data_IF_844636611575
#
_entry.id   IF_844636611575
#
_cell.length_a   1.000
_cell.length_b   1.000
_cell.length_c   1.000
_cell.angle_alpha   90.00
_cell.angle_beta   90.00
_cell.angle_gamma   90.00
#
_symmetry.space_group_name_H-M   'P 1'
#
loop_
_entity.id
_entity.type
_entity.pdbx_description
1 polymer ?
#
# COMPACT_ATOMS: atom_id res chain seq x y z
N UNK A 1 0.56 10.58 3.36
CA UNK A 1 2.17 11.48 3.78
C UNK A 1 3.20 10.26 4.35
N UNK A 2 4.42 10.30 4.09
CA UNK A 2 4.61 9.11 4.93
C UNK A 2 5.24 9.80 6.23
N UNK A 3 4.77 8.71 7.60
CA UNK A 3 5.00 9.28 8.42
C UNK A 3 6.27 8.69 8.82
N UNK A 4 7.41 9.42 8.61
CA UNK A 4 8.69 8.77 8.87
C UNK A 4 9.38 8.49 10.62
N UNK A 5 7.98 9.04 11.25
CA UNK A 5 8.10 9.62 12.82
C UNK A 5 8.76 10.64 13.53
N UNK A 6 9.18 11.49 12.04
CA UNK A 6 10.01 12.72 12.50
C UNK A 6 8.99 13.87 12.85
N UNK A 7 9.20 14.26 14.29
CA UNK A 7 8.41 15.11 14.91
C UNK A 7 8.86 16.38 13.79
N UNK A 8 7.53 17.16 13.63
CA UNK A 8 8.28 18.47 13.09
C UNK A 8 9.08 19.34 13.63
N UNK A 9 10.14 20.04 12.55
CA UNK A 9 11.11 20.40 12.89
C UNK A 9 12.65 19.58 13.58
N UNK A 10 11.94 18.33 13.41
CA UNK A 10 13.54 17.76 13.27
C UNK A 10 14.40 17.42 12.38
N UNK A 11 15.80 17.88 11.78
CA UNK A 11 16.54 18.01 10.27
C UNK A 11 16.34 16.83 9.81
N UNK A 12 16.72 16.98 8.09
CA UNK A 12 16.12 15.89 7.62
C UNK A 12 17.29 15.01 7.29
N UNK A 13 18.70 15.19 7.96
CA UNK A 13 20.00 14.08 7.67
C UNK A 13 19.46 12.86 8.49
N UNK A 14 18.82 12.84 9.99
CA UNK A 14 18.19 11.55 10.79
C UNK A 14 17.86 11.00 9.73
N UNK A 15 17.01 11.58 8.35
CA UNK A 15 16.42 10.10 7.08
C UNK A 15 17.74 9.43 7.01
N UNK A 16 18.97 9.41 6.77
CA UNK A 16 20.48 8.75 6.58
C UNK A 16 21.04 7.64 7.23
N UNK A 17 19.97 8.06 8.48
CA UNK A 17 21.01 7.19 9.72
C UNK A 17 19.54 6.49 10.09
N UNK A 18 18.43 5.97 9.25
CA UNK A 18 17.31 5.19 9.97
C UNK A 18 17.98 4.28 9.07
N UNK A 19 17.42 2.95 9.94
CA UNK A 19 17.85 1.32 9.45
C UNK A 19 16.86 0.62 8.81
N UNK A 20 15.59 1.17 9.42
CA UNK A 20 13.94 0.58 9.22
C UNK A 20 13.89 1.51 7.75
N UNK A 21 13.94 0.76 6.93
CA UNK A 21 12.99 1.60 5.03
C UNK A 21 14.29 2.28 4.70
N UNK A 22 15.64 1.86 4.88
CA UNK A 22 16.95 2.24 4.54
C UNK A 22 16.94 1.75 3.37
N UNK A 23 17.86 1.87 2.51
CA UNK A 23 18.44 1.21 1.48
C UNK A 23 20.00 1.28 1.45
N UNK A 24 20.61 1.51 2.82
CA UNK A 24 21.74 1.73 3.30
C UNK A 24 21.91 0.24 3.85
N UNK A 25 21.75 -0.39 4.68
CA UNK A 25 22.16 -1.89 4.85
C UNK A 25 22.25 -3.02 3.75
N UNK A 26 21.34 -2.15 2.27
CA UNK A 26 21.47 -3.89 1.46
C UNK A 26 22.42 -2.87 0.79
N UNK A 27 22.62 -1.84 0.43
CA UNK A 27 23.99 -1.47 -0.72
C UNK A 27 24.99 -1.82 0.16
N UNK A 28 25.67 -1.96 1.42
CA UNK A 28 26.29 -2.14 2.09
C UNK A 28 26.75 -3.48 1.91
N UNK A 29 25.45 -4.23 2.24
CA UNK A 29 25.98 -6.12 1.93
C UNK A 29 26.51 -6.08 0.88
N UNK A 30 26.37 -5.32 -0.29
CA UNK A 30 26.94 -5.82 -2.11
C UNK A 30 27.93 -4.91 -2.15
N UNK A 31 28.38 -3.60 -1.44
CA UNK A 31 29.61 -2.31 -1.43
C UNK A 31 30.46 -3.14 -1.02
N UNK A 32 30.27 -3.56 0.35
CA UNK A 32 31.56 -3.62 1.24
C UNK A 32 32.00 -4.76 1.13
N UNK A 33 32.25 -6.06 0.86
CA UNK A 33 32.54 -7.22 0.00
C UNK A 33 33.61 -6.62 -1.59
N UNK A 34 33.13 -6.06 -2.47
CA UNK A 34 33.76 -5.03 -3.21
C UNK A 34 35.25 -3.93 -3.21
N UNK A 35 34.54 -3.54 -1.92
CA UNK A 35 35.44 -2.80 -1.18
C UNK A 35 36.60 -3.10 -0.65
N UNK A 36 36.58 -4.63 0.45
CA UNK A 36 37.25 -5.48 0.81
C UNK A 36 37.90 -5.88 -0.47
N UNK A 37 37.99 -6.29 -1.69
CA UNK A 37 38.51 -7.11 -2.49
C UNK A 37 39.35 -6.09 -3.29
N UNK A 38 38.47 -4.51 -3.75
CA UNK A 38 39.80 -3.69 -3.88
C UNK A 38 41.28 -3.26 -2.94
N UNK A 39 40.73 -3.34 -1.76
CA UNK A 39 41.52 -2.74 -0.66
C UNK A 39 42.80 -3.97 -0.66
N UNK A 40 42.00 -5.35 -0.88
CA UNK A 40 43.15 -6.88 -0.20
C UNK A 40 43.97 -6.56 -1.49
N UNK A 41 43.35 -6.46 -3.52
CA UNK A 41 43.87 -5.79 -4.10
C UNK A 41 45.04 -4.95 -4.32
N UNK A 42 45.02 -3.85 -3.85
CA UNK A 42 45.65 -2.51 -3.30
C UNK A 42 47.18 -3.24 -2.56
N UNK A 43 46.95 -3.79 -1.81
CA UNK A 43 47.77 -4.03 -0.71
C UNK A 43 48.75 -5.34 -0.82
N UNK A 44 47.98 -6.09 -1.87
CA UNK A 44 49.09 -7.37 -3.02
C UNK A 44 50.11 -6.38 -3.92
N UNK A 45 49.62 -5.55 -4.27
CA UNK A 45 49.54 -4.61 -5.28
C UNK A 45 51.30 -4.14 -4.47
N UNK A 46 51.04 -3.45 -3.16
CA UNK A 46 52.32 -3.01 -2.54
C UNK A 46 53.23 -3.76 -2.02
N UNK A 47 53.09 -5.04 -1.53
CA UNK A 47 53.35 -5.95 -0.89
C UNK A 47 54.30 -6.84 -2.35
N UNK A 48 54.54 -6.25 -3.64
CA UNK A 48 55.08 -6.72 -4.71
C UNK A 48 54.95 -8.53 -4.99
N UNK A 49 54.20 -8.66 -4.84
CA UNK A 49 53.50 -10.39 -4.68
C UNK A 49 53.34 -10.80 -6.00
N UNK A 50 53.54 -10.21 -6.80
CA UNK A 50 52.88 -10.00 -8.49
C UNK A 50 54.22 -10.42 -8.76
N UNK A 51 55.50 -10.29 -8.65
CA UNK A 51 56.78 -10.63 -9.05
C UNK A 51 56.84 -9.61 -11.06
N UNK A 52 58.16 -9.76 -11.35
CA UNK A 52 58.59 -9.22 -12.78
C UNK A 52 57.71 -9.15 -14.04
N UNK A 53 56.23 -9.56 -13.56
CA UNK A 53 54.58 -9.25 -14.65
C UNK A 53 53.79 -8.01 -14.17
N UNK A 54 54.50 -7.55 -13.24
CA UNK A 54 53.61 -6.48 -12.65
C UNK A 54 53.41 -4.71 -13.62
N UNK A 55 54.11 -4.75 -14.81
CA UNK A 55 53.92 -3.90 -15.45
C UNK A 55 53.08 -4.20 -16.63
N UNK A 56 53.17 -5.23 -16.85
CA UNK A 56 51.94 -5.84 -17.91
C UNK A 56 50.30 -5.56 -17.58
N UNK A 57 50.63 -6.28 -16.32
CA UNK A 57 48.88 -6.36 -15.86
C UNK A 57 48.68 -4.91 -15.42
N UNK A 58 49.46 -3.52 -14.37
CA UNK A 58 48.83 -2.29 -14.15
C UNK A 58 48.91 -1.44 -15.40
N UNK A 59 49.65 -1.74 -16.63
CA UNK A 59 49.14 -1.05 -18.30
C UNK A 59 47.98 -1.02 -18.59
N UNK A 60 47.56 -2.30 -18.58
CA UNK A 60 46.12 -2.89 -18.82
C UNK A 60 44.67 -2.45 -17.53
N UNK A 61 45.21 -1.90 -16.71
CA UNK A 61 44.46 -1.57 -15.99
C UNK A 61 44.26 0.05 -16.28
N UNK A 62 45.19 0.64 -16.32
CA UNK A 62 45.71 2.35 -16.37
C UNK A 62 44.77 2.67 -17.59
N UNK A 63 45.04 1.59 -18.79
CA UNK A 63 44.31 1.87 -19.86
C UNK A 63 42.41 1.73 -19.98
N UNK A 64 42.46 1.13 -18.85
CA UNK A 64 40.71 0.79 -18.53
C UNK A 64 40.96 2.45 -17.41
N UNK A 65 41.34 2.76 -17.14
CA UNK A 65 41.60 3.84 -16.13
C UNK A 65 41.87 5.22 -17.17
N UNK A 66 42.10 5.45 -18.00
CA UNK A 66 42.09 6.28 -18.74
C UNK A 66 40.98 7.18 -19.64
N UNK A 67 40.14 8.11 -18.98
CA UNK A 67 39.26 8.56 -18.51
C UNK A 67 38.04 8.30 -19.77
N UNK A 68 38.21 8.25 -20.66
CA UNK A 68 37.54 7.82 -21.82
C UNK A 68 36.70 6.92 -21.78
N UNK A 69 36.91 5.18 -21.67
CA UNK A 69 36.10 4.42 -21.44
C UNK A 69 35.17 3.83 -20.56
N UNK A 70 35.80 4.52 -19.40
CA UNK A 70 35.07 4.82 -17.74
C UNK A 70 34.22 5.57 -17.91
N UNK A 71 34.17 7.09 -18.47
CA UNK A 71 33.32 7.64 -18.61
C UNK A 71 31.92 7.74 -19.52
N UNK A 72 32.21 6.87 -20.45
CA UNK A 72 31.61 6.47 -21.63
C UNK A 72 30.70 5.30 -20.48
N UNK A 73 31.09 4.78 -19.96
CA UNK A 73 30.83 3.43 -19.22
C UNK A 73 29.51 3.75 -17.78
N UNK A 74 30.14 4.73 -17.75
CA UNK A 74 29.29 5.35 -16.14
C UNK A 74 28.26 6.07 -16.63
N UNK A 75 28.37 6.90 -17.95
CA UNK A 75 27.05 7.66 -18.52
C UNK A 75 26.04 6.76 -18.67
N UNK A 76 26.67 5.37 -19.62
CA UNK A 76 25.66 4.85 -19.76
C UNK A 76 25.06 3.92 -18.51
N UNK A 77 25.12 3.39 -17.36
CA UNK A 77 25.05 2.94 -15.56
C UNK A 77 23.89 3.89 -15.77
N UNK A 78 24.29 5.22 -15.54
CA UNK A 78 23.66 6.50 -14.73
C UNK A 78 22.67 6.86 -15.98
N UNK A 79 22.44 7.14 -16.87
CA UNK A 79 21.20 6.82 -17.55
C UNK A 79 20.11 5.71 -17.98
N UNK A 80 20.55 3.92 -17.43
CA UNK A 80 19.73 3.25 -17.38
C UNK A 80 19.00 3.17 -16.07
N UNK A 81 19.84 3.87 -15.18
CA UNK A 81 19.46 3.54 -13.61
C UNK A 81 18.23 5.07 -13.51
N UNK A 82 18.79 5.90 -14.22
CA UNK A 82 17.75 7.17 -13.92
C UNK A 82 16.37 7.18 -14.95
N UNK A 83 16.47 6.04 -16.10
CA UNK A 83 15.40 5.84 -16.55
C UNK A 83 14.82 4.67 -15.93
N UNK A 84 15.41 3.47 -15.37
CA UNK A 84 14.23 2.31 -14.52
C UNK A 84 13.82 3.00 -13.90
N UNK A 85 14.35 4.22 -12.99
CA UNK A 85 13.85 4.28 -11.12
C UNK A 85 12.82 5.42 -12.03
N UNK A 86 12.56 6.22 -13.02
CA UNK A 86 11.54 7.07 -14.10
C UNK A 86 10.62 6.32 -13.72
N UNK A 87 10.63 5.24 -14.58
CA UNK A 87 9.73 4.27 -14.87
C UNK A 87 8.67 3.61 -13.76
N UNK A 88 9.61 3.32 -12.78
CA UNK A 88 9.46 2.63 -11.20
C UNK A 88 8.64 3.62 -10.93
N UNK A 89 8.94 4.84 -10.57
CA UNK A 89 8.12 6.04 -10.11
C UNK A 89 6.87 6.08 -10.61
N UNK A 90 6.58 6.21 -11.54
CA UNK A 90 5.62 6.77 -12.66
C UNK A 90 4.83 5.47 -12.44
N UNK A 91 5.03 4.23 -12.06
CA UNK A 91 3.86 3.13 -12.04
C UNK A 91 3.78 3.28 -10.39
N UNK A 92 4.73 3.13 -9.62
CA UNK A 92 4.65 3.33 -8.37
C UNK A 92 2.97 4.79 -7.97
N UNK A 93 3.40 6.23 -8.34
CA UNK A 93 2.43 7.15 -8.07
C UNK A 93 0.89 6.44 -9.05
N UNK A 94 0.78 6.01 -9.86
CA UNK A 94 -0.08 5.55 -10.66
C UNK A 94 -1.05 4.28 -9.95
N UNK A 95 -0.32 2.85 -9.74
CA UNK A 95 -0.83 2.69 -8.24
C UNK A 95 -1.48 2.98 -6.92
N UNK A 96 -0.58 4.06 -6.43
CA UNK A 96 -0.69 4.96 -5.37
C UNK A 96 -2.04 5.61 -5.35
N UNK A 97 -2.70 6.64 -6.09
CA UNK A 97 -3.50 6.89 -7.11
C UNK A 97 -4.18 6.72 -7.04
N UNK A 98 -4.38 5.76 -7.97
CA UNK A 98 -5.91 4.30 -7.74
C UNK A 98 -6.24 3.71 -7.22
N UNK A 99 -5.05 3.60 -6.20
CA UNK A 99 -5.55 3.22 -4.65
C UNK A 99 -6.43 4.42 -3.74
N UNK A 100 -5.62 5.09 -3.51
CA UNK A 100 -6.66 6.64 -2.56
C UNK A 100 -7.70 6.27 -3.51
N UNK A 101 -7.71 6.42 -4.67
CA UNK A 101 -9.32 6.86 -5.50
C UNK A 101 -10.11 5.86 -5.18
N UNK A 102 -9.95 4.58 -5.26
CA UNK A 102 -11.37 3.98 -4.76
C UNK A 102 -11.55 3.81 -3.32
N UNK A 103 -10.41 3.79 -2.39
CA UNK A 103 -10.48 3.84 -1.12
C UNK A 103 -11.57 5.33 -0.50
N UNK A 104 -11.15 6.07 -1.10
CA UNK A 104 -11.89 7.66 -1.35
C UNK A 104 -13.54 7.33 -1.65
N UNK A 105 -13.50 6.63 -2.76
CA UNK A 105 -15.05 6.58 -2.88
C UNK A 105 -16.01 5.16 -2.40
N UNK A 106 -15.47 4.44 -1.88
CA UNK A 106 -15.55 3.45 -0.85
C UNK A 106 -16.13 4.32 0.20
N UNK A 107 -15.01 5.15 0.95
CA UNK A 107 -15.46 5.79 2.35
C UNK A 107 -16.35 6.81 2.16
N UNK A 108 -16.80 7.72 1.12
CA UNK A 108 -17.68 8.43 0.50
C UNK A 108 -18.83 7.47 0.50
N UNK A 109 -19.21 6.77 -0.21
CA UNK A 109 -20.39 5.58 -0.19
C UNK A 109 -20.45 5.49 1.63
N UNK A 110 -19.63 4.85 2.58
CA UNK A 110 -19.51 4.67 4.00
C UNK A 110 -19.88 5.61 4.66
N UNK A 111 -20.12 6.87 4.75
CA UNK A 111 -20.51 8.19 4.86
C UNK A 111 -21.90 8.96 4.33
N UNK A 112 -21.86 8.53 3.15
CA UNK A 112 -23.71 8.27 3.04
C UNK A 112 -24.47 7.73 3.55
N UNK A 113 -24.00 6.56 3.56
CA UNK A 113 -25.02 5.48 4.38
C UNK A 113 -25.09 5.39 5.77
N UNK A 114 -24.07 6.34 6.68
CA UNK A 114 -24.29 7.25 7.98
C UNK A 114 -25.28 8.49 7.78
N UNK A 115 -25.22 9.17 7.12
CA UNK A 115 -25.72 10.57 7.14
C UNK A 115 -27.32 10.09 6.78
N UNK A 116 -27.82 8.85 5.91
CA UNK A 116 -28.84 8.12 5.23
C UNK A 116 -29.91 8.41 6.63
N UNK A 117 -29.22 7.42 7.59
CA UNK A 117 -29.37 6.96 8.91
C UNK A 117 -30.37 7.76 9.55
N UNK A 118 -29.85 9.39 9.26
CA UNK A 118 -30.27 10.81 10.52
C UNK A 118 -31.99 10.52 10.17
N UNK A 119 -32.94 10.92 11.18
CA UNK A 119 -34.07 11.13 10.73
C UNK A 119 -34.87 10.26 10.57
N UNK A 120 -34.81 8.76 10.47
CA UNK A 120 -35.15 7.86 10.46
C UNK A 120 -36.36 7.55 11.72
N UNK A 121 -37.43 7.01 11.35
CA UNK A 121 -38.22 6.57 12.43
C UNK A 121 -37.87 5.46 13.01
N UNK A 122 -37.25 4.25 12.40
CA UNK A 122 -36.68 3.27 13.17
C UNK A 122 -36.08 3.30 14.91
N UNK A 123 -35.85 2.25 15.45
CA UNK A 123 -35.44 2.60 16.62
C UNK A 123 -34.04 2.99 16.69
N UNK A 124 -33.04 3.34 17.48
CA UNK A 124 -31.53 3.60 17.69
C UNK A 124 -31.14 1.98 17.62
N UNK A 125 -31.73 1.38 18.88
CA UNK A 125 -30.77 0.05 18.41
C UNK A 125 -30.56 -0.92 17.16
N UNK A 126 -31.72 -0.63 16.34
CA UNK A 126 -31.96 -1.04 14.52
C UNK A 126 -30.74 -0.07 13.84
N UNK A 127 -30.71 1.16 13.84
CA UNK A 127 -29.56 2.50 13.31
C UNK A 127 -28.70 1.65 13.73
N UNK A 128 -28.14 1.44 15.10
CA UNK A 128 -26.79 1.15 15.78
C UNK A 128 -25.90 -0.65 14.94
N UNK A 129 -27.37 -0.93 14.92
CA UNK A 129 -26.99 -2.48 14.45
C UNK A 129 -26.37 -2.28 13.00
N UNK A 130 -27.21 -1.71 12.12
CA UNK A 130 -27.13 -1.30 10.73
C UNK A 130 -26.11 -0.74 10.64
N UNK A 131 -25.83 0.16 11.13
CA UNK A 131 -24.22 1.01 11.17
C UNK A 131 -23.17 0.61 11.31
N UNK A 132 -23.08 -0.40 12.65
CA UNK A 132 -22.19 -0.91 12.79
C UNK A 132 -22.00 -2.39 11.64
N UNK A 133 -23.05 -3.07 10.75
CA UNK A 133 -22.83 -4.24 10.16
C UNK A 133 -22.45 -3.68 9.24
N UNK A 134 -22.91 -2.48 8.26
CA UNK A 134 -21.95 -1.35 6.90
C UNK A 134 -20.94 -1.15 7.00
N UNK A 135 -20.14 -0.46 8.27
CA UNK A 135 -19.13 -0.11 8.22
C UNK A 135 -18.32 -0.84 8.84
N UNK A 136 -18.59 -2.22 9.39
CA UNK A 136 -17.46 -3.53 9.37
C UNK A 136 -17.38 -4.05 8.16
N UNK A 137 -18.46 -4.10 7.14
CA UNK A 137 -18.52 -4.86 5.40
C UNK A 137 -17.59 -3.43 4.82
N UNK A 138 -17.63 -2.61 4.81
CA UNK A 138 -16.44 -1.45 4.05
C UNK A 138 -15.62 -1.57 4.55
N UNK A 139 -15.12 -1.84 5.80
CA UNK A 139 -13.72 -1.96 6.52
C UNK A 139 -13.23 -3.38 5.87
N UNK A 140 -13.76 -4.53 6.05
CA UNK A 140 -13.53 -5.69 5.23
C UNK A 140 -13.50 -5.68 3.76
N UNK A 141 -14.58 -5.18 2.90
CA UNK A 141 -14.05 -4.79 1.60
C UNK A 141 -12.82 -4.10 1.08
N UNK A 142 -12.42 -3.14 1.52
CA UNK A 142 -11.05 -2.72 1.60
C UNK A 142 -10.00 -3.01 2.12
N UNK A 143 -10.01 -3.83 3.25
CA UNK A 143 -8.34 -4.94 3.39
C UNK A 143 -8.58 -5.83 2.19
N UNK A 144 -9.97 -6.87 2.12
CA UNK A 144 -10.00 -7.78 0.71
C UNK A 144 -9.04 -7.05 -0.36
N UNK A 145 -9.24 -5.81 -1.07
CA UNK A 145 -9.19 -5.13 -1.86
C UNK A 145 -7.47 -4.78 -1.24
N UNK A 146 -7.19 -4.44 -0.79
CA UNK A 146 -5.48 -4.10 -0.80
C UNK A 146 -5.17 -5.34 -0.40
N UNK A 147 -5.18 -6.85 0.24
CA UNK A 147 -5.00 -7.79 0.52
C UNK A 147 -4.52 -8.12 -1.46
N UNK A 148 -5.90 -8.52 -2.01
CA UNK A 148 -5.62 -8.45 -3.12
C UNK A 148 -4.76 -7.78 -4.35
N UNK A 149 -4.08 -6.55 -3.97
CA UNK A 149 -3.18 -5.48 -4.41
C UNK A 149 -1.73 -5.85 -3.87
N UNK A 150 -1.89 -6.76 -2.90
CA UNK A 150 -0.56 -6.99 -2.30
C UNK A 150 0.40 -8.26 -3.12
N UNK A 151 1.41 -7.68 -3.23
CA UNK A 151 2.36 -9.34 -3.98
C UNK A 151 2.29 -10.36 -3.18
N UNK A 152 2.49 -10.36 -1.69
CA UNK A 152 2.63 -11.22 -0.77
C UNK A 152 1.74 -12.48 -1.02
N UNK A 153 1.93 -13.65 -0.97
CA UNK A 153 0.82 -15.05 -1.28
C UNK A 153 0.85 -15.52 -0.08
N UNK A 154 0.60 -14.26 0.98
CA UNK A 154 0.30 -15.24 2.27
C UNK A 154 -1.25 -15.34 2.35
N UNK A 155 -1.70 -16.28 2.32
CA UNK A 155 -3.19 -16.81 2.17
C UNK A 155 -4.31 -16.25 3.44
N UNK A 156 -3.86 -15.37 4.25
CA UNK A 156 -4.15 -15.41 5.32
C UNK A 156 -5.25 -13.87 5.52
N UNK A 157 -6.11 -14.43 5.27
CA UNK A 157 -7.38 -13.14 4.91
C UNK A 157 -6.84 -11.99 6.23
N UNK A 158 -6.55 -12.29 7.37
CA UNK A 158 -6.99 -11.50 8.77
C UNK A 158 -5.15 -11.10 8.66
N UNK A 159 -4.42 -10.34 7.66
CA UNK A 159 -3.46 -9.97 8.05
C UNK A 159 -3.13 -7.82 7.88
N UNK A 160 -4.36 -8.09 7.89
CA UNK A 160 -4.80 -6.42 7.41
C UNK A 160 -5.67 -6.41 8.81
N UNK A 161 -5.59 -4.86 9.37
CA UNK A 161 -6.98 -4.46 10.78
C UNK A 161 -7.71 -4.44 10.02
N UNK A 162 -8.70 -5.00 10.71
CA UNK A 162 -10.28 -5.05 10.12
C UNK A 162 -11.26 -4.73 11.60
N UNK A 163 -12.02 -3.50 11.05
CA UNK A 163 -12.74 -3.26 12.06
C UNK A 163 -13.66 -5.15 12.82
N UNK A 164 -12.99 -5.16 13.75
CA UNK A 164 -14.45 -5.82 14.47
C UNK A 164 -14.81 -7.21 13.61
N UNK A 165 -14.15 -7.79 13.16
CA UNK A 165 -14.94 -9.00 12.15
C UNK A 165 -15.81 -10.26 13.23
N UNK A 166 -15.76 -10.00 13.93
CA UNK A 166 -16.12 -11.25 15.12
C UNK A 166 -17.86 -10.72 14.77
N UNK A 167 -18.15 -9.35 14.33
CA UNK A 167 -19.57 -8.99 14.64
C UNK A 167 -20.19 -9.47 12.93
N UNK A 168 -19.32 -10.23 12.16
CA UNK A 168 -20.22 -11.10 10.95
C UNK A 168 -20.12 -12.04 11.21
N UNK A 169 -21.23 -12.87 11.16
CA UNK A 169 -21.67 -14.78 11.08
C UNK A 169 -20.47 -15.63 10.66
N UNK A 170 -19.99 -16.40 11.50
CA UNK A 170 -19.40 -17.42 11.34
C UNK A 170 -19.30 -17.73 9.89
N UNK A 171 -20.52 -18.54 9.30
CA UNK A 171 -20.39 -18.85 8.02
C UNK A 171 -20.12 -17.95 6.87
N UNK A 172 -21.28 -16.85 7.01
CA UNK A 172 -20.65 -15.63 6.18
C UNK A 172 -18.73 -15.40 6.09
N UNK A 173 -17.87 -15.45 7.41
CA UNK A 173 -16.49 -15.66 7.59
C UNK A 173 -16.17 -16.55 6.84
N UNK A 174 -16.38 -17.60 6.85
CA UNK A 174 -15.95 -18.87 6.35
C UNK A 174 -16.34 -19.14 5.05
N UNK A 175 -17.15 -18.39 4.12
CA UNK A 175 -18.11 -18.47 3.28
C UNK A 175 -16.59 -17.04 2.53
N UNK A 176 -16.45 -16.24 2.72
CA UNK A 176 -15.65 -14.68 2.34
C UNK A 176 -14.29 -15.78 2.50
N UNK A 177 -13.90 -16.57 3.68
CA UNK A 177 -12.43 -16.49 3.42
C UNK A 177 -11.97 -17.98 2.45
N UNK A 178 -13.11 -18.75 2.09
CA UNK A 178 -12.94 -19.73 0.94
C UNK A 178 -13.51 -19.48 -0.44
N UNK A 179 -14.04 -18.22 -0.51
CA UNK A 179 -13.97 -17.39 -2.15
C UNK A 179 -12.71 -16.89 -2.70
N UNK A 180 -12.91 -17.26 -4.06
CA UNK A 180 -11.33 -16.27 -4.65
C UNK A 180 -12.14 -14.92 -5.26
N UNK A 181 -12.88 -14.01 -5.32
CA UNK A 181 -13.30 -12.91 -5.21
C UNK A 181 -14.14 -12.62 -3.85
N UNK A 182 -13.12 -11.72 -3.07
CA UNK A 182 -13.71 -11.90 -2.07
C UNK A 182 -13.60 -10.17 -1.51
N UNK A 183 -13.33 -9.57 -2.54
CA UNK A 183 -14.15 -8.10 -2.78
C UNK A 183 -15.37 -7.71 -3.68
N UNK A 184 -15.60 -8.62 -4.64
CA UNK A 184 -16.74 -8.74 -4.94
C UNK A 184 -18.10 -9.32 -4.05
N UNK A 185 -17.84 -10.21 -3.10
CA UNK A 185 -18.73 -10.75 -2.56
C UNK A 185 -19.06 -9.70 -1.36
N UNK A 186 -17.58 -9.04 -0.76
CA UNK A 186 -18.39 -7.88 0.23
C UNK A 186 -19.12 -6.90 -0.49
N UNK A 187 -18.86 -6.51 -1.95
CA UNK A 187 -19.47 -5.29 -2.48
C UNK A 187 -20.88 -5.76 -2.90
N UNK A 188 -21.38 -6.96 -2.92
CA UNK A 188 -22.75 -7.78 -3.20
C UNK A 188 -22.77 -7.49 -1.76
N UNK A 189 -22.60 -8.04 -0.65
CA UNK A 189 -23.08 -7.71 0.61
C UNK A 189 -23.15 -6.53 1.00
N UNK A 190 -22.37 -5.32 0.44
CA UNK A 190 -22.92 -3.60 0.83
C UNK A 190 -24.54 -3.61 0.24
N UNK A 191 -24.34 -3.62 -1.02
CA UNK A 191 -25.34 -3.17 -1.64
C UNK A 191 -26.66 -4.01 -1.07
N UNK A 192 -26.58 -5.39 -0.84
CA UNK A 192 -28.08 -5.77 -0.27
C UNK A 192 -28.31 -5.38 0.95
N UNK A 193 -27.66 -5.02 1.73
CA UNK A 193 -27.86 -4.87 2.90
C UNK A 193 -28.21 -3.35 3.08
N UNK A 194 -27.81 -2.30 2.00
CA UNK A 194 -28.50 -1.17 1.67
C UNK A 194 -29.74 -1.37 1.39
N UNK A 195 -29.78 -2.00 -0.27
CA UNK A 195 -31.32 -2.24 -0.78
C UNK A 195 -32.18 -2.88 0.47
N UNK A 196 -32.31 -4.22 1.28
CA UNK A 196 -32.93 -4.12 2.64
C UNK A 196 -33.28 -2.84 3.59
N UNK A 197 -31.93 -2.00 3.76
CA UNK A 197 -32.29 -1.11 4.68
C UNK A 197 -33.23 -0.10 4.14
N UNK A 198 -33.25 0.44 2.87
CA UNK A 198 -34.13 1.38 2.07
C UNK A 198 -35.54 1.03 1.82
N UNK A 199 -35.96 -0.45 1.86
CA UNK A 199 -36.95 -1.29 1.72
C UNK A 199 -37.73 -1.48 3.51
N UNK A 200 -36.58 -1.49 4.39
CA UNK A 200 -37.44 -1.16 5.63
C UNK A 200 -38.07 0.01 6.17
N UNK A 201 -37.41 1.10 5.57
CA UNK A 201 -37.31 2.65 6.52
C UNK A 201 -36.57 2.83 7.24
N UNK A 202 -34.92 2.26 6.89
CA UNK A 202 -34.42 2.31 8.39
C UNK A 202 -33.28 3.65 7.59
N UNK A 203 -32.93 3.64 6.15
CA UNK A 203 -32.61 4.40 5.54
C UNK A 203 -33.55 5.47 4.84
N UNK A 204 -33.94 6.49 5.45
CA UNK A 204 -35.20 7.50 5.10
C UNK A 204 -34.50 8.78 3.70
N UNK A 205 -33.27 8.52 3.46
CA UNK A 205 -33.30 9.53 2.54
C UNK A 205 -33.81 8.59 0.98
N UNK A 206 -34.32 9.71 0.11
CA UNK A 206 -34.94 9.49 -1.01
C UNK A 206 -34.61 8.22 -2.19
N UNK A 207 -34.78 7.82 -3.08
CA UNK A 207 -34.14 6.25 -3.58
C UNK A 207 -33.05 7.01 -4.74
N UNK A 208 -33.09 8.55 -5.28
CA UNK A 208 -32.20 8.86 -6.36
C UNK A 208 -30.78 9.52 -5.32
N UNK A 209 -30.59 9.28 -4.16
CA UNK A 209 -29.54 9.84 -3.04
C UNK A 209 -29.34 8.39 -2.81
N UNK A 210 -29.79 7.05 -2.61
CA UNK A 210 -29.43 6.20 -2.77
C UNK A 210 -29.12 5.44 -3.63
N UNK A 211 -28.83 5.86 -4.36
CA UNK A 211 -28.40 5.27 -6.05
C UNK A 211 -27.40 6.49 -6.70
N UNK A 212 -27.26 7.32 -5.49
CA UNK A 212 -26.36 7.81 -5.98
C UNK A 212 -24.99 7.71 -5.14
N UNK A 213 -24.90 7.19 -3.49
CA UNK A 213 -24.34 6.37 -3.21
C UNK A 213 -23.74 4.80 -3.50
N UNK A 214 -24.81 4.19 -4.02
CA UNK A 214 -24.44 2.84 -4.83
C UNK A 214 -23.46 3.25 -6.33
N UNK A 215 -23.84 4.24 -6.73
CA UNK A 215 -22.65 5.06 -7.85
C UNK A 215 -21.47 5.05 -7.44
N UNK A 216 -21.31 6.17 -6.44
CA UNK A 216 -19.96 6.11 -5.59
C UNK A 216 -19.33 4.22 -5.09
N UNK A 217 -20.17 4.02 -4.74
CA UNK A 217 -19.67 2.30 -4.48
C UNK A 217 -18.88 1.47 -5.45
N UNK A 218 -19.69 1.93 -7.13
CA UNK A 218 -19.31 1.27 -8.55
C UNK A 218 -18.48 1.77 -8.82
N UNK A 219 -18.52 2.83 -8.75
CA UNK A 219 -17.39 4.01 -9.14
C UNK A 219 -15.69 3.27 -8.52
N UNK A 220 -16.13 3.08 -6.92
CA UNK A 220 -14.58 2.65 -6.23
C UNK A 220 -14.81 1.03 -6.84
N UNK A 221 -15.45 0.02 -6.72
CA UNK A 221 -14.96 -0.71 -8.01
C UNK A 221 -14.29 -1.19 -9.12
N UNK A 222 -14.61 -0.03 -10.20
CA UNK A 222 -14.08 0.43 -11.21
C UNK A 222 -12.70 0.96 -11.25
N UNK A 223 -12.61 1.62 -10.49
CA UNK A 223 -11.27 2.08 -9.86
C UNK A 223 -10.22 1.19 -9.33
N UNK A 224 -10.46 -0.10 -8.59
CA UNK A 224 -9.93 -0.89 -7.90
C UNK A 224 -9.52 -2.04 -8.80
N UNK A 225 -10.86 -2.24 -10.52
CA UNK A 225 -10.37 -2.73 -11.37
C UNK A 225 -9.08 -2.49 -12.01
N UNK A 226 -9.03 -0.85 -12.02
CA UNK A 226 -8.31 -0.35 -12.52
C UNK A 226 -6.51 -0.79 -11.73
N UNK A 227 -6.65 -0.37 -10.62
CA UNK A 227 -5.71 -0.91 -9.63
C UNK A 227 -5.27 -2.00 -10.22
N UNK A 228 -5.86 -3.18 -10.11
CA UNK A 228 -5.15 -4.82 -10.28
C UNK A 228 -4.50 -4.79 -11.31
N UNK A 229 -4.73 -3.58 -12.26
CA UNK A 229 -3.44 -3.50 -13.52
C UNK A 229 -2.10 -3.51 -13.13
N UNK A 230 -1.86 -2.96 -12.06
CA UNK A 230 -0.36 -2.55 -11.57
C UNK A 230 0.04 -3.40 -10.77
N UNK A 231 -0.58 -4.64 -10.32
CA UNK A 231 -0.34 -6.05 -9.30
C UNK A 231 0.60 -6.36 -9.97
N UNK A 232 0.37 -6.98 -11.29
CA UNK A 232 0.96 -7.78 -12.53
C UNK A 232 2.40 -6.75 -12.96
N UNK A 233 2.20 -5.35 -12.86
CA UNK A 233 3.82 -5.31 -13.36
C UNK A 233 4.31 -5.04 -12.16
N UNK A 234 3.98 -4.63 -10.50
CA UNK A 234 4.99 -5.24 -9.45
C UNK A 234 5.70 -6.87 -9.42
N UNK A 235 4.58 -7.84 -9.44
CA UNK A 235 5.12 -9.20 -9.40
C UNK A 235 6.28 -9.60 -10.50
N UNK A 236 6.58 -9.03 -11.30
CA UNK A 236 7.54 -9.24 -11.88
C UNK A 236 8.76 -8.73 -11.64
N UNK A 237 8.71 -7.66 -11.22
CA UNK A 237 9.75 -6.47 -10.99
C UNK A 237 10.11 -6.59 -9.45
N UNK A 238 9.28 -7.42 -8.75
CA UNK A 238 9.55 -7.70 -7.08
C UNK A 238 10.41 -8.92 -7.01
N UNK A 239 11.61 -9.77 -7.98
CA UNK A 239 12.68 -10.70 -7.60
C UNK A 239 13.18 -10.36 -7.08
N UNK A 240 13.79 -8.79 -6.74
CA UNK A 240 14.74 -7.86 -6.44
C UNK A 240 14.09 -6.64 -5.21
N UNK A 241 13.31 -6.33 -4.80
CA UNK A 241 13.33 -5.53 -3.87
C UNK A 241 11.71 -5.56 -3.59
N UNK A 242 11.39 -6.13 -2.45
CA UNK A 242 9.80 -6.63 -1.53
C UNK A 242 9.85 -5.83 -0.23
N UNK A 243 10.41 -4.60 0.13
CA UNK A 243 10.25 -4.35 1.45
C UNK A 243 9.10 -3.09 1.97
N UNK A 244 8.71 -1.99 0.42
CA UNK A 244 8.24 -0.87 1.07
C UNK A 244 6.84 -0.43 1.12
N UNK A 245 5.81 -1.19 0.42
CA UNK A 245 4.27 -1.10 -0.30
C UNK A 245 3.81 -1.29 1.11
N UNK A 246 4.24 -2.68 1.46
CA UNK A 246 2.68 -3.34 2.48
C UNK A 246 2.47 -2.59 4.33
N UNK A 247 3.66 -1.85 4.43
CA UNK A 247 3.83 -0.87 5.35
C UNK A 247 2.83 0.23 5.56
N UNK A 248 2.73 0.79 4.05
CA UNK A 248 2.01 1.67 4.03
C UNK A 248 0.98 2.46 3.95
N UNK A 249 0.41 0.88 3.83
CA UNK A 249 -1.29 0.67 3.51
C UNK A 249 -2.31 0.10 4.61
N UNK A 250 -1.77 -0.63 5.78
CA UNK A 250 -2.16 -0.02 7.03
C UNK A 250 -1.92 0.94 8.01
N UNK A 251 -1.25 1.93 7.89
CA UNK A 251 -1.05 3.07 8.42
C UNK A 251 -1.77 4.22 8.24
N UNK A 252 -2.29 4.31 6.55
CA UNK A 252 -3.06 5.45 6.29
C UNK A 252 -4.65 4.61 6.52
N UNK A 253 -5.32 3.39 6.68
CA UNK A 253 -6.62 2.83 7.06
C UNK A 253 -7.13 3.34 8.60
N UNK A 254 -5.61 3.19 9.80
CA UNK A 254 -5.60 3.52 11.26
C UNK A 254 -6.11 5.11 11.40
N UNK A 255 -5.52 5.79 10.35
CA UNK A 255 -6.34 7.42 10.26
C UNK A 255 -7.46 7.31 10.19
N UNK A 256 -7.96 6.77 8.84
CA UNK A 256 -9.45 6.72 8.13
C UNK A 256 -10.05 6.51 9.49
N UNK A 257 -10.07 5.19 9.84
CA UNK A 257 -10.85 4.18 10.96
C UNK A 257 -11.15 5.33 12.64
N UNK A 258 -9.54 5.96 12.65
CA UNK A 258 -9.57 6.74 14.13
C UNK A 258 -10.61 7.84 13.70
N UNK A 259 -10.44 8.49 12.46
CA UNK A 259 -11.53 9.81 12.50
C UNK A 259 -12.90 9.18 12.18
N UNK A 260 -13.34 8.56 11.66
CA UNK A 260 -14.71 8.14 11.50
C UNK A 260 -15.49 7.43 12.89
N UNK A 261 -14.37 6.98 13.97
CA UNK A 261 -14.51 5.99 15.39
C UNK A 261 -15.14 7.46 16.01
N UNK A 262 -13.74 8.19 15.97
CA UNK A 262 -14.28 9.67 16.68
C UNK A 262 -14.95 10.86 16.65
N UNK A 263 -15.56 10.80 15.92
CA UNK A 263 -17.12 11.43 15.30
C UNK A 263 -18.35 10.67 15.78
N UNK A 264 -18.17 9.64 15.65
CA UNK A 264 -19.20 8.65 16.66
C UNK A 264 -19.42 8.85 18.10
N UNK A 265 -18.21 8.99 19.03
CA UNK A 265 -18.52 8.90 20.18
C UNK A 265 -18.58 9.85 20.78
N UNK A 266 -18.51 11.03 20.17
CA UNK A 266 -18.62 12.74 20.69
C UNK A 266 -19.74 13.16 20.29
N UNK A 267 -20.56 12.59 20.05
CA UNK A 267 -22.12 13.26 19.26
C UNK A 267 -23.26 12.13 20.52
N UNK A 268 -23.18 11.68 21.08
CA UNK A 268 -23.71 10.53 22.00
C UNK A 268 -23.69 11.12 23.58
N UNK A 269 -22.34 11.86 23.73
CA UNK A 269 -22.38 12.20 25.37
C UNK A 269 -23.36 13.82 25.55
N UNK A 270 -24.07 14.51 24.34
CA UNK A 270 -24.35 15.65 24.96
C UNK A 270 -25.67 15.45 24.40
N UNK A 271 -26.74 14.56 25.59
CA UNK A 271 -28.17 14.57 25.32
C UNK A 271 -28.21 13.88 26.99
#
# INVERSE_FOLDING_TARGET
>A
MIDYGVKAGQPNWYLAFQLTGSVFPRCFMVVFPLALLAVGLKLLHQHEVFGKGKEDFVAGFYFLLDGNPWSGFSGFVTFVIVFRLSAAYSTYWAAYTTTNGFLGDWSGAAASAVAFCRGTGASDAEVEAFLQKVIRLFSMLSACALQELSPRKSHQVWGLLTLNSGGIDKTSLATLDGSGQRVDLCYHWIQQLIVDSQRSGLISAPSPMVSGMLGELSSGMSKFGDAKKYEYIQAEASSSSQGILGIYLSANLDGYLKVMASGFCKENQVE
#
